data_IF_535604606421
#
_entry.id   IF_535604606421
#
_cell.length_a   1.000
_cell.length_b   1.000
_cell.length_c   1.000
_cell.angle_alpha   90.00
_cell.angle_beta   90.00
_cell.angle_gamma   90.00
#
_symmetry.space_group_name_H-M   'P 1'
#
loop_
_entity.id
_entity.type
_entity.pdbx_description
1 polymer ?
#
# COMPACT_ATOMS: atom_id res chain seq x y z
N UNK A 1 -39.95 -23.03 61.16
CA UNK A 1 -40.85 -23.27 60.68
C UNK A 1 -41.28 -22.28 60.40
N UNK A 2 -41.30 -21.74 58.76
CA UNK A 2 -40.93 -22.12 57.72
C UNK A 2 -40.54 -20.98 56.66
N UNK A 3 -39.67 -22.07 55.20
CA UNK A 3 -39.70 -21.37 54.41
C UNK A 3 -39.90 -19.58 53.75
N UNK A 4 -38.24 -19.83 53.39
CA UNK A 4 -37.55 -19.13 52.12
C UNK A 4 -37.31 -19.59 50.76
N UNK A 5 -38.35 -18.93 50.13
CA UNK A 5 -38.71 -18.87 49.00
C UNK A 5 -37.86 -18.67 47.68
N UNK A 6 -37.30 -18.71 46.82
CA UNK A 6 -36.43 -18.12 45.95
C UNK A 6 -36.90 -17.52 45.00
N UNK A 7 -36.19 -16.56 44.97
CA UNK A 7 -36.31 -15.52 43.44
C UNK A 7 -34.78 -15.78 42.90
N UNK A 8 -34.33 -16.74 41.97
CA UNK A 8 -33.41 -17.22 41.33
C UNK A 8 -33.58 -15.80 40.02
N UNK A 9 -32.93 -14.50 40.31
CA UNK A 9 -33.07 -13.53 38.94
C UNK A 9 -30.94 -13.75 39.20
N UNK A 10 -30.78 -14.66 38.22
CA UNK A 10 -29.47 -14.58 37.52
C UNK A 10 -29.82 -13.20 36.46
N UNK A 11 -28.19 -12.64 36.62
CA UNK A 11 -28.38 -11.30 35.65
C UNK A 11 -27.76 -11.67 34.55
N UNK A 12 -28.48 -11.50 33.33
CA UNK A 12 -28.56 -11.08 32.08
C UNK A 12 -27.50 -11.89 31.68
N UNK A 13 -26.79 -12.92 30.79
CA UNK A 13 -25.25 -12.59 30.19
C UNK A 13 -25.45 -11.77 29.22
N UNK A 14 -24.67 -10.85 28.99
CA UNK A 14 -24.51 -9.68 28.01
C UNK A 14 -23.61 -10.53 26.97
N UNK A 15 -24.25 -11.50 25.90
CA UNK A 15 -23.22 -12.20 24.81
C UNK A 15 -23.51 -11.40 23.95
N UNK A 16 -22.54 -9.89 23.99
CA UNK A 16 -22.05 -9.48 22.96
C UNK A 16 -21.26 -10.01 21.73
N UNK A 17 -22.78 -9.90 20.90
CA UNK A 17 -22.01 -10.65 19.79
C UNK A 17 -20.94 -10.18 18.96
N UNK A 18 -20.33 -10.47 18.75
CA UNK A 18 -19.10 -9.89 17.68
C UNK A 18 -19.60 -8.73 16.66
N UNK A 19 -18.97 -7.85 17.20
CA UNK A 19 -19.64 -6.37 15.93
C UNK A 19 -19.48 -7.17 14.56
N UNK A 20 -20.44 -7.69 13.82
CA UNK A 20 -21.29 -7.48 12.39
C UNK A 20 -20.71 -6.11 12.26
N UNK A 21 -19.62 -6.55 10.94
CA UNK A 21 -19.16 -5.78 10.12
C UNK A 21 -19.74 -5.85 9.37
N UNK A 22 -20.73 -4.40 8.85
CA UNK A 22 -21.57 -4.24 7.57
C UNK A 22 -20.85 -4.57 6.40
N UNK A 23 -21.64 -5.47 5.58
CA UNK A 23 -21.12 -5.73 4.05
C UNK A 23 -20.85 -4.74 3.39
N UNK A 24 -19.94 -3.92 2.89
CA UNK A 24 -19.33 -3.23 2.20
C UNK A 24 -19.75 -1.97 1.58
N UNK A 25 -20.23 -0.77 2.87
CA UNK A 25 -20.47 0.08 2.56
C UNK A 25 -19.75 1.34 1.70
N UNK A 26 -18.58 0.80 1.30
CA UNK A 26 -17.52 1.76 0.60
C UNK A 26 -18.06 1.59 -0.64
N UNK A 27 -18.55 3.20 -1.32
CA UNK A 27 -18.97 3.41 -2.67
C UNK A 27 -18.34 2.99 -3.71
N UNK A 28 -18.53 2.83 -4.95
CA UNK A 28 -17.67 2.19 -6.17
C UNK A 28 -16.62 3.71 -5.96
N UNK A 29 -16.87 4.61 -6.12
CA UNK A 29 -16.16 6.07 -6.39
C UNK A 29 -14.57 5.90 -4.78
N UNK A 30 -15.43 4.98 -4.08
CA UNK A 30 -14.00 5.17 -2.50
C UNK A 30 -13.35 3.98 -3.10
N UNK A 31 -13.69 2.75 -3.73
CA UNK A 31 -13.08 1.57 -4.08
C UNK A 31 -12.32 2.12 -5.25
N UNK A 32 -12.57 2.75 -6.41
CA UNK A 32 -11.81 2.95 -7.62
C UNK A 32 -10.69 3.84 -7.15
N UNK A 33 -11.21 5.09 -6.26
CA UNK A 33 -9.92 5.89 -5.47
C UNK A 33 -8.84 4.98 -4.97
N UNK A 34 -9.37 4.32 -3.87
CA UNK A 34 -8.21 3.37 -3.93
C UNK A 34 -7.34 2.54 -4.47
N UNK A 35 -8.07 1.71 -5.76
CA UNK A 35 -7.49 1.29 -7.09
C UNK A 35 -6.50 2.01 -7.75
N UNK A 36 -6.92 3.77 -7.62
CA UNK A 36 -5.91 4.50 -8.44
C UNK A 36 -4.54 4.66 -7.22
N UNK A 37 -4.76 5.15 -6.08
CA UNK A 37 -3.95 5.19 -5.38
C UNK A 37 -2.83 3.93 -5.02
N UNK A 38 -3.51 2.76 -5.10
CA UNK A 38 -2.76 1.65 -5.12
C UNK A 38 -1.85 1.89 -6.43
N UNK A 39 -2.20 1.89 -7.48
CA UNK A 39 -1.60 1.82 -8.49
C UNK A 39 -0.76 3.13 -8.75
N UNK A 40 -0.65 4.21 -8.15
CA UNK A 40 0.16 5.16 -7.83
C UNK A 40 1.46 4.66 -7.10
N UNK A 41 1.07 4.22 -6.19
CA UNK A 41 1.81 3.74 -5.03
C UNK A 41 2.78 2.26 -5.89
N UNK A 42 2.45 1.59 -6.45
CA UNK A 42 3.30 0.88 -6.98
C UNK A 42 4.18 1.09 -8.01
N UNK A 43 3.61 2.26 -9.11
CA UNK A 43 4.15 2.61 -9.62
C UNK A 43 5.59 3.68 -9.33
N UNK A 44 5.20 4.44 -7.86
CA UNK A 44 6.60 4.92 -7.05
C UNK A 44 6.99 3.73 -6.77
N UNK A 45 6.83 2.72 -6.37
CA UNK A 45 7.60 1.48 -5.91
C UNK A 45 8.89 1.44 -6.80
N UNK A 46 8.52 0.97 -8.36
CA UNK A 46 8.94 0.74 -9.48
C UNK A 46 10.07 1.50 -9.67
N UNK A 47 9.85 2.70 -10.05
CA UNK A 47 10.72 4.41 -10.13
C UNK A 47 11.67 3.90 -9.10
N UNK A 48 11.37 3.96 -7.42
CA UNK A 48 12.26 3.61 -6.31
C UNK A 48 13.30 2.72 -6.98
N UNK A 49 12.50 1.34 -7.68
CA UNK A 49 13.49 0.24 -7.45
C UNK A 49 14.53 0.26 -8.59
N UNK A 50 14.00 1.34 -10.00
CA UNK A 50 15.32 1.56 -11.16
C UNK A 50 16.02 2.19 -10.67
N UNK A 51 16.09 3.60 -9.89
CA UNK A 51 16.96 4.70 -9.03
C UNK A 51 18.14 3.55 -8.52
N UNK A 52 17.63 3.07 -7.57
CA UNK A 52 18.58 1.79 -6.63
C UNK A 52 18.90 0.55 -7.64
N UNK A 53 18.74 0.39 -8.89
CA UNK A 53 19.40 -0.32 -9.62
C UNK A 53 20.56 0.11 -10.72
N UNK A 54 20.00 1.91 -10.68
CA UNK A 54 21.38 2.74 -11.65
C UNK A 54 22.15 3.19 -10.64
N UNK A 55 21.79 3.28 -9.40
CA UNK A 55 22.82 3.90 -8.33
C UNK A 55 23.87 2.70 -8.43
N UNK A 56 23.22 1.34 -8.33
CA UNK A 56 24.34 0.09 -8.02
C UNK A 56 25.31 0.01 -9.36
N UNK A 57 24.65 0.47 -10.81
CA UNK A 57 25.58 0.27 -11.52
C UNK A 57 26.61 1.54 -11.47
N UNK A 58 25.69 2.89 -11.03
CA UNK A 58 27.17 4.21 -10.64
C UNK A 58 28.30 3.84 -10.21
N UNK A 59 28.08 3.04 -9.14
CA UNK A 59 29.05 2.50 -7.86
C UNK A 59 29.86 1.50 -8.23
N UNK A 60 29.29 0.85 -8.92
CA UNK A 60 30.13 -0.32 -9.66
C UNK A 60 31.14 0.08 -10.68
N UNK A 61 30.62 1.06 -11.22
CA UNK A 61 31.68 1.75 -12.31
C UNK A 61 32.73 3.14 -11.90
N UNK A 62 31.87 3.67 -10.56
CA UNK A 62 32.80 4.74 -9.92
C UNK A 62 34.14 3.96 -8.64
N UNK A 63 33.82 2.37 -8.86
CA UNK A 63 34.47 1.85 -7.31
C UNK A 63 34.40 2.29 -5.93
N UNK A 64 33.39 2.69 -6.04
CA UNK A 64 32.73 3.17 -4.55
C UNK A 64 31.21 3.37 -4.34
N UNK A 65 30.57 3.52 -3.00
CA UNK A 65 29.28 4.23 -3.34
C UNK A 65 29.00 5.74 -3.98
N UNK A 66 28.39 5.66 -4.91
CA UNK A 66 27.77 7.04 -4.91
C UNK A 66 26.74 8.24 -4.39
N UNK A 67 25.63 6.91 -3.91
CA UNK A 67 25.25 7.69 -2.84
C UNK A 67 23.50 7.64 -3.35
N UNK A 68 22.49 7.64 -2.93
CA UNK A 68 21.42 8.00 -3.22
C UNK A 68 20.83 9.21 -4.26
N UNK A 69 21.47 10.15 -3.60
CA UNK A 69 21.10 11.62 -4.21
C UNK A 69 21.83 11.79 -5.79
N UNK A 70 23.28 11.65 -5.30
CA UNK A 70 24.15 11.40 -6.88
C UNK A 70 23.55 10.69 -7.69
N UNK A 71 23.01 9.56 -7.24
CA UNK A 71 22.19 8.55 -8.28
C UNK A 71 20.88 9.16 -8.86
N UNK A 72 20.38 9.64 -8.32
CA UNK A 72 19.02 9.98 -8.47
C UNK A 72 19.06 11.59 -9.25
N UNK A 73 19.71 12.30 -8.76
CA UNK A 73 20.18 13.17 -10.24
C UNK A 73 20.68 12.55 -11.59
N UNK A 74 21.71 11.80 -11.79
CA UNK A 74 22.04 11.22 -12.92
C UNK A 74 20.80 11.03 -13.65
N UNK A 75 20.06 9.85 -12.56
CA UNK A 75 18.78 9.03 -13.20
C UNK A 75 17.88 9.89 -13.98
N UNK A 76 17.33 11.38 -13.47
CA UNK A 76 16.56 11.90 -13.68
C UNK A 76 17.11 12.77 -15.39
N UNK A 77 18.58 12.88 -15.16
CA UNK A 77 19.10 13.44 -15.86
C UNK A 77 19.30 12.76 -17.58
N UNK A 78 19.53 11.14 -17.23
CA UNK A 78 19.50 10.61 -18.61
C UNK A 78 18.69 9.56 -18.86
N UNK A 79 17.84 8.98 -17.84
CA UNK A 79 17.42 8.00 -18.23
C UNK A 79 15.47 7.68 -17.94
N UNK A 80 14.89 8.52 -17.28
CA UNK A 80 13.75 8.90 -16.51
C UNK A 80 12.48 9.28 -17.54
N UNK A 81 13.27 10.12 -18.53
CA UNK A 81 12.04 10.13 -19.71
C UNK A 81 11.79 9.35 -21.14
N UNK A 82 12.55 8.04 -20.84
CA UNK A 82 12.52 6.86 -21.58
C UNK A 82 11.96 5.51 -21.03
N UNK A 83 12.18 5.62 -19.87
CA UNK A 83 11.54 4.82 -18.75
C UNK A 83 10.35 5.08 -18.15
N UNK A 84 9.80 6.34 -18.46
CA UNK A 84 7.70 6.84 -18.61
C UNK A 84 7.69 6.47 -19.67
N UNK A 85 8.00 6.41 -20.74
CA UNK A 85 7.21 6.70 -22.11
C UNK A 85 6.81 5.21 -22.21
N UNK A 86 8.30 4.21 -22.10
CA UNK A 86 8.45 2.71 -22.35
C UNK A 86 6.50 2.15 -21.08
N UNK A 87 6.81 2.38 -20.05
CA UNK A 87 5.45 2.22 -19.12
C UNK A 87 4.18 3.07 -19.43
N UNK A 88 4.41 3.98 -20.53
CA UNK A 88 2.36 4.67 -20.84
C UNK A 88 2.13 4.03 -21.87
N UNK A 89 3.09 3.17 -22.87
CA UNK A 89 2.89 2.31 -23.67
C UNK A 89 2.12 0.67 -23.45
N UNK A 90 2.83 0.60 -22.40
CA UNK A 90 2.44 -1.25 -21.84
C UNK A 90 1.20 -0.70 -20.88
N UNK A 91 0.37 0.45 -20.81
CA UNK A 91 -0.88 0.80 -19.64
C UNK A 91 -2.36 1.07 -20.75
N UNK A 92 -1.80 0.85 -22.22
CA UNK A 92 -2.46 1.73 -23.46
C UNK A 92 -3.25 0.36 -24.03
N UNK A 93 -2.48 -0.93 -23.85
CA UNK A 93 -2.30 -2.12 -24.70
C UNK A 93 -3.19 -3.73 -24.08
N UNK A 94 -3.29 -2.69 -22.82
CA UNK A 94 -4.06 -4.07 -21.62
C UNK A 94 -5.20 -3.63 -21.41
#
# INVERSE_FOLDING_TARGET
MERNTIGKHAPPVIHAAPPTMPPDQHSDEDRDSARRSAAAYRDYLAERDEILRHKWILSEAAGLDVGFEAALLDWVNSTRTTWRRTRSKKSADA
#
